data_IF_584405250038
#
_entry.id   IF_584405250038
#
_cell.length_a   1.000
_cell.length_b   1.000
_cell.length_c   1.000
_cell.angle_alpha   90.00
_cell.angle_beta   90.00
_cell.angle_gamma   90.00
#
_symmetry.space_group_name_H-M   'P 1'
#
loop_
_entity.id
_entity.type
_entity.pdbx_description
1 polymer ?
#
# COMPACT_ATOMS: atom_id res chain seq x y z
N UNK A 1 -28.05 -33.76 15.96
CA UNK A 1 -27.73 -32.68 16.52
C UNK A 1 -27.19 -31.99 14.69
N UNK A 2 -28.01 -30.81 14.16
CA UNK A 2 -28.23 -30.61 13.07
C UNK A 2 -27.02 -30.08 12.50
N UNK A 3 -26.50 -30.17 11.12
CA UNK A 3 -25.57 -29.77 10.65
C UNK A 3 -25.14 -28.39 10.62
N UNK A 4 -26.11 -27.55 10.81
CA UNK A 4 -25.83 -25.92 11.57
C UNK A 4 -25.59 -25.64 12.67
N UNK A 5 -25.90 -26.63 13.72
CA UNK A 5 -25.18 -26.37 14.99
C UNK A 5 -23.33 -26.83 14.94
N UNK A 6 -23.23 -27.68 14.34
CA UNK A 6 -21.93 -27.69 13.90
C UNK A 6 -21.08 -26.67 13.15
N UNK A 7 -21.47 -25.69 12.67
CA UNK A 7 -20.79 -24.69 12.04
C UNK A 7 -21.30 -23.31 12.81
N UNK A 8 -21.95 -23.34 13.92
CA UNK A 8 -22.23 -22.23 14.58
C UNK A 8 -20.97 -22.47 15.83
N UNK A 9 -20.67 -23.36 16.40
CA UNK A 9 -19.74 -24.33 17.64
C UNK A 9 -18.34 -23.63 16.58
N UNK A 10 -18.21 -24.34 15.35
CA UNK A 10 -16.48 -23.55 15.18
C UNK A 10 -15.94 -22.45 14.80
N UNK A 11 -17.46 -21.50 14.38
CA UNK A 11 -17.26 -20.24 14.19
C UNK A 11 -16.65 -19.79 15.58
N UNK A 12 -17.44 -19.91 16.23
CA UNK A 12 -17.24 -19.76 18.16
C UNK A 12 -15.99 -19.98 18.65
N UNK A 13 -15.25 -21.36 18.32
CA UNK A 13 -14.41 -21.29 18.72
C UNK A 13 -12.58 -20.97 17.75
N UNK A 14 -12.97 -20.35 16.66
CA UNK A 14 -12.18 -19.87 15.98
C UNK A 14 -12.23 -18.17 16.48
N UNK A 15 -13.44 -18.00 16.93
CA UNK A 15 -13.60 -16.46 17.40
C UNK A 15 -12.89 -16.29 19.25
N UNK A 16 -12.86 -17.31 19.54
CA UNK A 16 -12.51 -17.37 20.77
C UNK A 16 -10.79 -17.32 20.76
N UNK A 17 -10.16 -17.93 19.61
CA UNK A 17 -8.76 -18.83 19.37
C UNK A 17 -8.30 -17.49 18.97
N UNK A 18 -8.87 -16.48 18.07
CA UNK A 18 -8.44 -14.82 17.39
C UNK A 18 -8.05 -14.14 18.54
N UNK A 19 -9.50 -13.83 19.96
CA UNK A 19 -9.50 -13.27 20.81
C UNK A 19 -8.22 -13.48 21.59
N UNK A 20 -8.01 -14.71 21.93
CA UNK A 20 -6.54 -15.03 22.57
C UNK A 20 -5.29 -14.78 22.11
N UNK A 21 -5.06 -15.29 20.52
CA UNK A 21 -3.65 -14.98 20.50
C UNK A 21 -3.69 -13.12 20.11
N UNK A 22 -4.68 -12.18 19.78
CA UNK A 22 -4.43 -11.00 20.18
C UNK A 22 -4.19 -10.27 21.67
N UNK A 23 -4.65 -11.09 22.23
CA UNK A 23 -4.41 -10.40 23.56
C UNK A 23 -3.03 -11.02 24.44
N UNK A 24 -2.30 -12.04 23.93
CA UNK A 24 -0.58 -12.48 24.11
C UNK A 24 0.42 -11.31 23.53
N UNK A 25 -0.05 -10.27 23.28
CA UNK A 25 1.00 -9.51 21.94
C UNK A 25 0.63 -8.37 22.82
N UNK A 26 -0.03 -7.89 24.17
CA UNK A 26 0.20 -6.83 24.37
C UNK A 26 0.85 -6.54 25.93
N UNK A 27 1.49 -7.45 26.87
CA UNK A 27 2.13 -6.96 27.86
C UNK A 27 3.64 -7.00 27.63
N UNK A 28 4.58 -6.04 26.81
CA UNK A 28 5.86 -5.65 26.89
C UNK A 28 6.15 -4.39 28.22
N UNK A 29 7.49 -5.19 28.98
CA UNK A 29 7.83 -4.81 29.95
C UNK A 29 8.78 -3.39 30.01
N UNK A 30 8.57 -2.17 30.55
CA UNK A 30 9.02 -0.91 30.30
C UNK A 30 10.60 -1.25 30.95
N UNK A 31 11.77 -1.75 30.25
CA UNK A 31 12.78 -1.29 31.04
C UNK A 31 13.05 0.07 29.90
N UNK A 32 13.40 1.04 30.31
CA UNK A 32 13.50 2.68 29.77
C UNK A 32 14.94 3.01 29.69
N UNK A 33 16.40 2.44 28.78
CA UNK A 33 17.57 3.15 28.73
C UNK A 33 16.91 4.87 28.39
N UNK A 34 17.88 5.71 29.10
CA UNK A 34 18.31 7.33 29.35
C UNK A 34 19.08 7.68 27.84
N UNK A 35 17.88 8.11 27.16
CA UNK A 35 19.19 9.13 25.68
C UNK A 35 18.60 10.66 26.25
N UNK A 36 20.04 10.84 26.00
CA UNK A 36 20.13 12.22 26.34
C UNK A 36 20.23 12.99 24.96
N UNK A 37 19.15 14.11 25.06
CA UNK A 37 19.97 15.14 23.77
C UNK A 37 19.86 15.60 22.60
N UNK A 38 18.80 14.89 21.54
CA UNK A 38 18.86 14.62 20.31
C UNK A 38 18.46 16.16 19.36
N UNK A 39 18.04 17.33 20.19
CA UNK A 39 16.89 18.21 19.86
C UNK A 39 17.58 19.26 19.00
N UNK A 40 19.02 19.33 18.61
CA UNK A 40 19.72 21.10 18.00
C UNK A 40 20.15 20.50 16.51
N UNK A 41 20.05 19.47 16.02
CA UNK A 41 20.78 19.34 14.54
C UNK A 41 19.58 19.18 13.63
N UNK A 42 18.23 18.79 13.88
CA UNK A 42 17.13 18.47 12.31
C UNK A 42 16.78 19.58 12.12
N UNK A 43 16.65 20.83 12.63
CA UNK A 43 16.50 22.11 12.53
C UNK A 43 17.90 22.76 11.29
N UNK A 44 18.83 22.00 11.35
CA UNK A 44 19.79 22.92 10.40
C UNK A 44 20.02 22.06 8.67
N UNK A 45 18.78 21.91 8.57
CA UNK A 45 18.74 20.68 7.38
C UNK A 45 17.74 21.20 6.95
N UNK A 46 16.95 22.36 7.38
CA UNK A 46 15.60 22.83 6.82
C UNK A 46 15.93 24.27 6.04
N UNK A 47 16.99 24.85 6.72
CA UNK A 47 16.92 26.50 6.34
C UNK A 47 17.49 27.16 4.81
N UNK A 48 16.56 26.34 3.90
CA UNK A 48 17.10 27.22 2.59
C UNK A 48 15.56 27.23 2.15
N UNK A 49 14.54 27.99 2.24
CA UNK A 49 13.50 28.71 2.07
C UNK A 49 13.05 29.21 0.50
N UNK A 50 12.89 28.97 -0.38
CA UNK A 50 12.38 29.47 -1.34
C UNK A 50 10.62 29.44 -1.36
N UNK A 51 10.50 30.87 -1.29
CA UNK A 51 8.92 31.12 -1.35
C UNK A 51 8.27 31.08 -2.89
N UNK A 52 7.70 30.47 -3.28
CA UNK A 52 6.82 30.28 -4.48
C UNK A 52 5.34 30.21 -3.95
N UNK A 53 4.53 31.01 -3.86
CA UNK A 53 3.34 31.64 -4.34
C UNK A 53 3.00 31.17 -5.35
N UNK A 54 1.77 29.82 -5.22
CA UNK A 54 1.15 29.54 -6.27
C UNK A 54 -0.52 28.94 -5.43
N UNK A 55 -1.37 30.10 -6.15
CA UNK A 55 -2.54 29.71 -6.10
C UNK A 55 -3.03 28.77 -7.01
N UNK A 56 -3.06 27.78 -6.68
CA UNK A 56 -3.75 26.81 -7.58
C UNK A 56 -5.35 26.76 -7.35
N UNK A 57 -6.12 27.36 -8.26
CA UNK A 57 -7.66 27.20 -8.31
C UNK A 57 -8.23 26.00 -9.37
N UNK A 58 -8.39 24.82 -8.05
CA UNK A 58 -8.85 23.80 -8.80
C UNK A 58 -10.23 23.94 -8.96
N UNK A 59 -10.56 24.18 -10.51
CA UNK A 59 -11.79 24.20 -10.33
C UNK A 59 -12.47 22.68 -10.48
N UNK A 60 -13.04 22.32 -9.00
CA UNK A 60 -13.71 21.02 -9.04
C UNK A 60 -14.68 21.20 -10.18
N UNK A 61 -14.86 20.01 -10.99
CA UNK A 61 -15.73 19.69 -11.91
C UNK A 61 -17.13 18.88 -11.11
N UNK A 62 -17.77 19.15 -10.35
CA UNK A 62 -19.11 18.81 -9.87
C UNK A 62 -19.77 18.10 -11.36
N UNK A 63 -19.55 16.78 -11.53
CA UNK A 63 -20.75 15.87 -12.18
C UNK A 63 -21.75 15.61 -11.87
N UNK A 64 -22.82 16.42 -12.58
CA UNK A 64 -24.35 16.10 -12.34
C UNK A 64 -24.61 14.90 -13.30
N UNK A 65 -24.94 13.82 -12.16
CA UNK A 65 -26.27 12.79 -13.05
C UNK A 65 -27.33 12.96 -13.11
N UNK A 66 -28.01 13.21 -13.83
CA UNK A 66 -29.76 13.50 -14.43
C UNK A 66 -30.48 11.77 -13.89
N UNK A 67 -31.37 11.72 -13.40
CA UNK A 67 -32.14 10.89 -13.07
C UNK A 67 -33.07 10.47 -13.93
N UNK A 68 -32.96 9.67 -15.34
CA UNK A 68 -33.77 8.87 -16.11
C UNK A 68 -33.17 8.90 -18.12
N UNK A 69 -32.49 7.87 -17.87
CA UNK A 69 -32.94 7.10 -19.43
C UNK A 69 -32.31 5.94 -18.40
N UNK A 70 -34.04 4.90 -19.17
CA UNK A 70 -33.80 3.09 -19.18
C UNK A 70 -33.40 2.87 -20.47
N UNK A 71 -32.78 1.51 -20.54
CA UNK A 71 -32.59 0.69 -21.66
C UNK A 71 -31.17 0.98 -22.44
N UNK A 72 -30.06 0.08 -22.32
CA UNK A 72 -29.74 -1.08 -23.43
C UNK A 72 -28.46 -1.30 -23.51
N UNK A 73 -28.35 -2.84 -22.40
CA UNK A 73 -26.69 -3.06 -22.35
C UNK A 73 -26.37 -3.67 -24.08
N UNK A 74 -25.29 -3.50 -24.80
CA UNK A 74 -24.22 -4.83 -24.72
C UNK A 74 -22.87 -3.69 -24.76
N UNK A 75 -22.29 -3.94 -23.51
CA UNK A 75 -21.78 -3.67 -22.75
C UNK A 75 -20.74 -4.19 -22.09
N UNK A 76 -19.57 -5.13 -23.07
CA UNK A 76 -19.23 -6.63 -22.62
C UNK A 76 -17.71 -6.20 -22.03
N UNK A 77 -17.70 -7.23 -21.39
CA UNK A 77 -16.47 -7.63 -20.83
C UNK A 77 -16.44 -9.28 -20.71
N UNK A 78 -15.31 -9.95 -20.94
CA UNK A 78 -14.95 -11.21 -20.77
C UNK A 78 -14.73 -11.77 -19.44
N UNK A 79 -16.15 -12.86 -18.76
CA UNK A 79 -15.99 -13.07 -17.16
C UNK A 79 -15.17 -14.44 -17.24
N UNK A 80 -13.82 -14.15 -17.13
CA UNK A 80 -13.23 -15.33 -16.71
C UNK A 80 -12.81 -15.99 -15.55
N UNK A 81 -14.16 -15.06 -14.69
CA UNK A 81 -14.24 -16.11 -13.27
C UNK A 81 -14.87 -17.73 -13.58
N UNK A 82 -14.45 -18.38 -12.72
CA UNK A 82 -14.79 -19.83 -13.38
C UNK A 82 -13.76 -20.47 -14.18
N UNK A 83 -12.62 -19.75 -14.89
CA UNK A 83 -12.01 -20.69 -15.32
C UNK A 83 -10.99 -21.01 -14.51
N UNK A 84 -10.02 -22.19 -14.41
CA UNK A 84 -9.52 -22.95 -13.69
C UNK A 84 -8.26 -22.74 -13.77
N UNK A 85 -7.76 -21.44 -13.17
CA UNK A 85 -5.71 -21.83 -13.32
C UNK A 85 -5.51 -22.80 -13.10
N UNK A 86 -4.61 -23.51 -13.72
CA UNK A 86 -3.99 -25.00 -13.50
C UNK A 86 -3.45 -24.99 -11.71
N UNK A 87 -4.14 -25.99 -11.61
CA UNK A 87 -3.33 -26.11 -10.30
C UNK A 87 -2.10 -26.26 -10.17
N UNK A 88 -0.95 -25.90 -9.30
CA UNK A 88 0.24 -25.79 -9.50
C UNK A 88 0.51 -27.03 -8.28
N UNK A 89 1.05 -28.21 -8.95
CA UNK A 89 1.76 -28.87 -7.99
C UNK A 89 2.97 -28.13 -7.84
N UNK A 90 3.53 -28.62 -5.98
CA UNK A 90 4.25 -27.74 -5.43
C UNK A 90 4.80 -26.40 -5.68
N UNK A 91 3.39 -25.59 -5.47
CA UNK A 91 3.98 -24.05 -5.54
C UNK A 91 5.00 -23.49 -4.75
N UNK A 92 5.31 -23.79 -3.33
CA UNK A 92 5.67 -23.77 -2.72
C UNK A 92 7.82 -24.14 -2.93
N UNK A 93 7.78 -24.92 -3.29
CA UNK A 93 9.32 -25.32 -3.93
C UNK A 93 9.06 -24.90 -5.05
N UNK A 94 8.37 -24.66 -5.82
CA UNK A 94 8.85 -23.61 -7.42
C UNK A 94 9.10 -22.18 -6.87
N UNK A 95 8.71 -21.79 -5.87
CA UNK A 95 8.52 -20.55 -5.30
C UNK A 95 10.08 -20.47 -4.52
N UNK A 96 10.67 -20.99 -4.01
CA UNK A 96 11.82 -21.73 -3.23
C UNK A 96 13.10 -21.82 -4.31
N UNK A 97 12.80 -22.25 -5.61
CA UNK A 97 13.85 -22.66 -6.92
C UNK A 97 14.01 -21.66 -7.15
N UNK A 98 12.66 -20.80 -7.65
CA UNK A 98 12.60 -19.20 -8.09
C UNK A 98 13.76 -18.57 -7.47
N UNK A 99 13.28 -18.39 -5.92
CA UNK A 99 14.23 -17.59 -5.07
C UNK A 99 15.61 -17.84 -4.98
N UNK A 100 15.94 -19.41 -5.17
CA UNK A 100 17.46 -19.77 -5.29
C UNK A 100 17.90 -19.22 -6.29
N UNK A 101 17.37 -18.98 -7.44
CA UNK A 101 17.47 -18.58 -8.96
C UNK A 101 18.04 -16.84 -8.99
N UNK A 102 16.91 -16.54 -8.55
CA UNK A 102 17.29 -15.26 -8.35
C UNK A 102 18.34 -14.63 -7.36
N UNK A 103 18.92 -15.01 -6.54
CA UNK A 103 20.12 -14.99 -5.23
C UNK A 103 21.63 -15.29 -6.38
N UNK A 104 21.35 -16.51 -7.08
CA UNK A 104 22.34 -16.77 -7.76
C UNK A 104 22.51 -15.94 -9.16
N UNK A 105 21.92 -15.17 -9.34
CA UNK A 105 21.82 -14.19 -10.43
C UNK A 105 22.97 -12.76 -10.47
N UNK A 106 23.76 -12.67 -11.23
CA UNK A 106 24.25 -11.06 -11.34
C UNK A 106 23.68 -10.24 -11.38
N UNK A 107 22.28 -10.10 -11.44
CA UNK A 107 21.47 -8.66 -11.53
C UNK A 107 21.26 -8.40 -10.26
N UNK A 108 21.33 -6.94 -10.28
CA UNK A 108 21.27 -6.52 -8.69
C UNK A 108 19.75 -6.40 -8.55
N UNK A 109 18.80 -6.60 -9.39
CA UNK A 109 17.63 -6.38 -9.57
C UNK A 109 17.08 -7.67 -9.02
N UNK A 110 17.42 -8.79 -9.91
CA UNK A 110 17.11 -10.11 -8.80
C UNK A 110 17.47 -10.35 -7.93
N UNK A 111 18.46 -9.94 -7.26
CA UNK A 111 19.04 -10.02 -6.06
C UNK A 111 18.51 -9.39 -5.08
N UNK A 112 17.53 -7.94 -5.41
CA UNK A 112 16.75 -7.37 -4.55
C UNK A 112 15.45 -8.21 -4.08
N UNK A 113 14.80 -8.74 -5.64
CA UNK A 113 13.73 -9.18 -5.52
C UNK A 113 13.73 -10.34 -4.77
N UNK A 114 15.19 -11.12 -4.98
CA UNK A 114 15.25 -12.64 -4.12
C UNK A 114 15.33 -12.05 -2.11
N UNK A 115 15.83 -10.80 -2.13
CA UNK A 115 15.35 -10.64 -0.52
C UNK A 115 13.98 -10.64 -0.37
N UNK A 116 13.25 -9.29 -1.45
CA UNK A 116 12.21 -8.97 -0.69
C UNK A 116 11.11 -10.06 -0.42
N UNK A 117 11.02 -10.95 -1.81
CA UNK A 117 10.17 -11.75 -1.86
C UNK A 117 10.00 -13.28 -1.39
N UNK A 118 11.22 -13.41 -0.83
CA UNK A 118 12.06 -14.65 -0.13
C UNK A 118 10.64 -15.10 1.44
N UNK A 119 9.94 -15.96 1.39
CA UNK A 119 9.04 -15.75 2.99
C UNK A 119 9.73 -16.79 3.82
N UNK A 120 10.93 -17.33 3.26
CA UNK A 120 11.38 -18.91 3.94
C UNK A 120 12.27 -18.04 5.13
N UNK A 121 12.72 -16.99 4.95
CA UNK A 121 13.52 -15.89 6.25
C UNK A 121 12.53 -14.76 6.94
N UNK A 122 13.07 -14.97 7.97
CA UNK A 122 12.63 -14.40 9.12
C UNK A 122 12.82 -12.88 9.05
N UNK A 123 12.13 -12.07 9.65
CA UNK A 123 12.16 -10.39 9.68
C UNK A 123 13.56 -9.91 9.82
N UNK A 124 13.87 -10.53 11.21
CA UNK A 124 15.52 -9.94 11.30
C UNK A 124 16.99 -10.48 9.68
N UNK A 125 16.92 -11.52 9.76
CA UNK A 125 17.30 -12.18 8.54
C UNK A 125 17.24 -11.07 6.98
N UNK A 126 15.99 -10.92 6.81
CA UNK A 126 15.82 -10.06 5.63
C UNK A 126 16.03 -8.44 5.74
N UNK A 127 16.07 -7.90 7.12
CA UNK A 127 16.65 -7.17 7.20
C UNK A 127 18.42 -6.98 7.51
N UNK A 128 18.63 -7.84 8.00
CA UNK A 128 20.06 -7.61 7.77
C UNK A 128 20.97 -7.63 6.27
N UNK A 129 20.15 -8.87 5.28
CA UNK A 129 20.27 -8.65 4.21
C UNK A 129 19.90 -7.57 3.21
N UNK A 130 18.89 -7.02 3.26
CA UNK A 130 18.96 -5.47 2.82
C UNK A 130 19.86 -4.49 3.66
N UNK A 131 20.35 -4.32 4.48
CA UNK A 131 21.56 -3.91 4.41
C UNK A 131 22.65 -3.87 4.00
N UNK A 132 22.82 -4.91 4.06
CA UNK A 132 24.29 -5.91 3.31
C UNK A 132 24.09 -5.07 1.91
N UNK A 133 22.80 -5.33 1.29
CA UNK A 133 22.38 -5.23 -0.32
C UNK A 133 22.75 -3.19 -0.30
N UNK A 134 22.27 -2.58 0.22
CA UNK A 134 22.29 -1.01 0.73
C UNK A 134 24.23 -0.70 0.28
N UNK A 135 25.13 -1.61 0.84
CA UNK A 135 26.36 -1.54 0.88
C UNK A 135 27.00 -1.28 -0.76
N UNK A 136 25.83 -2.10 -1.41
CA UNK A 136 26.39 -2.14 -2.82
C UNK A 136 26.18 -1.09 -3.78
N UNK A 137 24.58 -0.66 -3.23
CA UNK A 137 23.56 0.04 -4.27
C UNK A 137 23.18 0.95 -3.27
N UNK A 138 23.47 2.17 -2.60
CA UNK A 138 23.13 3.00 -1.51
C UNK A 138 21.88 4.06 -2.22
N UNK A 139 21.92 4.07 -3.79
CA UNK A 139 21.37 5.03 -4.10
C UNK A 139 20.13 4.67 -4.56
N UNK A 140 19.29 3.81 -4.08
CA UNK A 140 17.95 3.43 -4.20
C UNK A 140 17.00 3.74 -2.87
N UNK A 141 16.37 4.54 -3.58
CA UNK A 141 14.80 4.97 -2.76
C UNK A 141 14.27 3.73 -2.05
N UNK A 142 13.74 3.05 -3.17
CA UNK A 142 12.55 2.07 -2.91
C UNK A 142 13.21 1.03 -1.71
N UNK A 143 14.78 0.50 -1.99
CA UNK A 143 15.73 0.12 -0.77
C UNK A 143 15.60 0.30 0.13
N UNK A 144 15.82 1.67 0.42
CA UNK A 144 15.52 2.94 1.91
C UNK A 144 13.89 3.03 2.42
N UNK A 145 13.58 2.89 1.24
CA UNK A 145 11.98 2.90 1.90
C UNK A 145 11.29 1.68 3.32
N UNK A 146 11.77 0.44 2.47
CA UNK A 146 12.19 -0.84 2.73
C UNK A 146 12.55 -1.44 4.34
N UNK A 147 14.09 -0.94 3.88
CA UNK A 147 14.54 -1.15 5.44
C UNK A 147 14.14 0.08 6.48
N UNK A 148 13.47 1.43 6.29
CA UNK A 148 13.09 2.45 7.22
C UNK A 148 11.53 1.93 7.28
N UNK A 149 10.85 1.25 7.07
CA UNK A 149 9.53 0.62 7.24
C UNK A 149 9.80 -0.38 8.42
N UNK A 150 10.68 -1.41 7.93
CA UNK A 150 11.42 -2.70 8.94
C UNK A 150 11.56 -2.12 10.43
N UNK A 151 12.09 -0.92 10.76
CA UNK A 151 12.80 -0.27 11.63
C UNK A 151 11.06 0.12 12.03
N UNK A 152 10.18 0.26 11.77
CA UNK A 152 8.97 0.35 12.44
C UNK A 152 9.22 -0.57 13.48
N UNK A 153 8.91 -1.46 13.84
CA UNK A 153 8.50 -3.18 14.39
C UNK A 153 9.05 -3.31 15.48
N UNK A 154 10.10 -2.42 16.14
CA UNK A 154 10.58 -2.62 17.46
C UNK A 154 12.12 -3.52 17.68
N UNK A 155 12.40 -4.32 16.74
CA UNK A 155 13.04 -5.52 16.22
C UNK A 155 14.21 -5.21 15.43
N UNK A 156 13.49 -4.09 14.45
CA UNK A 156 15.39 -3.63 13.95
C UNK A 156 15.54 -2.24 14.70
N UNK A 157 16.57 -1.53 14.51
CA UNK A 157 16.74 -0.11 14.92
C UNK A 157 17.27 0.77 13.99
N UNK A 158 16.94 1.36 12.91
CA UNK A 158 17.57 1.87 11.98
C UNK A 158 18.54 3.44 12.99
N UNK A 159 19.65 3.60 12.63
CA UNK A 159 20.44 4.65 13.29
C UNK A 159 20.16 6.21 12.54
N UNK A 160 20.62 6.96 12.99
CA UNK A 160 20.70 8.27 12.64
C UNK A 160 20.88 8.63 11.38
N UNK A 161 22.02 7.87 10.32
CA UNK A 161 22.95 7.64 9.29
C UNK A 161 22.21 7.09 8.16
N UNK A 162 20.91 5.65 8.58
CA UNK A 162 20.30 5.11 7.45
C UNK A 162 18.96 6.09 7.39
N UNK A 163 18.89 7.22 8.23
CA UNK A 163 17.23 8.15 8.29
C UNK A 163 17.93 8.96 7.25
N UNK A 164 19.20 9.85 7.60
CA UNK A 164 19.50 10.52 6.82
C UNK A 164 20.20 10.75 5.32
N UNK A 165 20.54 9.10 5.15
CA UNK A 165 20.47 8.75 4.10
C UNK A 165 19.07 8.70 2.97
N UNK A 166 18.11 7.93 3.55
CA UNK A 166 16.78 8.10 3.56
C UNK A 166 16.27 9.02 2.84
N UNK A 167 16.81 10.45 3.31
CA UNK A 167 15.99 11.74 3.67
C UNK A 167 16.56 12.32 2.43
N UNK A 168 18.33 12.24 1.87
CA UNK A 168 18.82 12.52 1.31
C UNK A 168 18.42 12.52 -0.44
N UNK A 169 17.96 10.75 -0.67
CA UNK A 169 17.69 10.32 -1.15
C UNK A 169 16.46 10.74 -1.87
N UNK A 170 15.16 10.76 -1.09
CA UNK A 170 13.52 10.96 -1.08
C UNK A 170 13.14 12.24 -0.45
N UNK A 171 13.93 13.00 -0.23
CA UNK A 171 13.05 13.99 0.78
C UNK A 171 12.36 14.82 0.11
N UNK A 172 11.81 14.70 -0.84
CA UNK A 172 10.31 15.13 -1.81
C UNK A 172 9.16 14.11 -1.46
N UNK A 173 9.70 12.91 -1.16
CA UNK A 173 8.23 12.14 -1.16
C UNK A 173 7.51 12.27 0.04
N UNK A 174 6.78 12.54 0.06
CA UNK A 174 5.71 12.57 1.45
C UNK A 174 5.51 10.98 1.83
N UNK A 175 5.71 10.19 1.29
CA UNK A 175 4.97 9.01 1.64
C UNK A 175 6.50 8.28 3.00
N UNK A 176 7.50 9.12 2.35
CA UNK A 176 8.39 8.78 3.24
C UNK A 176 8.68 9.50 4.83
N UNK A 177 8.23 10.77 4.47
CA UNK A 177 8.08 11.67 5.63
C UNK A 177 7.18 10.52 6.86
N UNK A 178 6.38 10.37 5.91
CA UNK A 178 4.60 9.56 6.72
C UNK A 178 5.09 8.54 7.58
N UNK A 179 6.40 7.51 6.66
CA UNK A 179 7.01 5.86 7.28
C UNK A 179 7.65 6.82 8.36
N UNK A 180 8.48 7.91 8.19
CA UNK A 180 9.61 8.11 9.33
C UNK A 180 8.49 8.80 10.60
N UNK A 181 7.29 9.56 10.43
CA UNK A 181 6.64 9.63 11.35
C UNK A 181 5.93 8.75 12.21
N UNK A 182 5.93 7.92 11.20
CA UNK A 182 5.22 6.10 11.71
C UNK A 182 6.11 5.21 12.89
N UNK A 183 7.77 5.68 12.08
CA UNK A 183 9.06 5.21 12.90
C UNK A 183 9.02 5.99 14.33
N UNK A 184 9.10 7.30 14.08
CA UNK A 184 9.00 7.80 15.70
C UNK A 184 8.32 7.73 16.63
N UNK A 185 7.00 7.67 16.05
CA UNK A 185 6.17 7.10 16.97
C UNK A 185 6.19 6.15 17.78
N UNK A 186 6.35 5.06 16.99
CA UNK A 186 6.37 3.64 16.96
C UNK A 186 7.71 3.63 18.33
N UNK A 187 8.72 4.71 18.58
CA UNK A 187 10.04 4.62 19.47
C UNK A 187 10.03 5.95 19.96
N UNK A 188 8.18 6.59 20.43
CA UNK A 188 8.37 7.48 21.35
C UNK A 188 9.24 8.88 20.97
N UNK A 189 9.64 8.97 19.89
CA UNK A 189 10.29 10.21 19.55
C UNK A 189 9.13 11.24 18.76
N UNK A 190 7.82 11.70 19.61
CA UNK A 190 6.91 12.16 18.98
C UNK A 190 6.76 14.23 18.11
N UNK A 191 7.61 14.40 19.43
CA UNK A 191 8.25 15.63 18.17
C UNK A 191 8.69 15.82 16.82
N UNK A 192 9.07 14.69 16.74
CA UNK A 192 10.50 14.15 15.51
C UNK A 192 9.19 13.49 14.83
N UNK A 193 8.11 12.36 15.33
CA UNK A 193 7.06 12.55 14.10
C UNK A 193 6.01 13.53 14.01
N UNK A 194 5.83 14.37 14.45
CA UNK A 194 5.53 16.00 14.17
C UNK A 194 5.99 16.88 13.03
N UNK A 195 7.45 16.68 13.55
CA UNK A 195 8.24 17.57 12.18
C UNK A 195 8.28 16.47 11.45
N UNK A 196 8.25 15.53 11.15
CA UNK A 196 8.14 15.04 9.43
C UNK A 196 6.19 14.85 9.35
N UNK A 197 5.72 15.02 9.87
CA UNK A 197 4.38 14.86 9.47
C UNK A 197 4.19 16.60 9.08
N UNK A 198 5.14 17.63 9.69
CA UNK A 198 4.95 18.61 8.95
C UNK A 198 5.36 18.81 7.78
N UNK A 199 6.77 18.32 7.23
CA UNK A 199 7.44 17.92 6.35
C UNK A 199 6.39 16.89 5.23
N UNK A 200 5.86 16.46 5.31
CA UNK A 200 5.02 15.05 4.46
C UNK A 200 3.98 16.14 3.91
N UNK A 201 3.24 17.11 4.35
CA UNK A 201 2.84 17.81 4.00
C UNK A 201 3.02 18.75 2.86
N UNK A 202 3.91 19.41 3.22
CA UNK A 202 5.14 20.30 2.33
C UNK A 202 5.92 19.36 1.04
N UNK A 203 5.88 18.22 1.23
CA UNK A 203 5.96 17.35 0.13
C UNK A 203 5.14 17.63 -1.05
N UNK A 204 6.34 17.33 -2.25
CA UNK A 204 5.55 17.53 -4.15
C UNK A 204 5.45 15.87 -4.40
N UNK A 205 5.61 15.06 -3.78
CA UNK A 205 5.48 13.62 -4.41
C UNK A 205 4.94 12.45 -3.45
N UNK A 206 4.32 11.54 -3.52
CA UNK A 206 3.89 10.59 -2.89
C UNK A 206 4.12 9.32 -3.60
N UNK A 207 5.06 8.58 -3.00
CA UNK A 207 5.40 7.24 -3.60
C UNK A 207 6.14 6.48 -2.37
N UNK A 208 4.50 5.55 -2.44
CA UNK A 208 4.95 4.23 -1.38
C UNK A 208 5.54 3.07 -2.03
N UNK A 209 5.92 3.15 -3.23
CA UNK A 209 6.81 2.12 -4.12
C UNK A 209 6.36 0.66 -3.92
N UNK A 210 4.96 0.59 -3.97
CA UNK A 210 3.98 -0.78 -3.84
C UNK A 210 3.89 -1.27 -5.08
N UNK A 211 3.09 -0.37 -6.20
CA UNK A 211 3.35 -0.67 -7.47
C UNK A 211 4.68 -1.06 -8.10
N UNK A 212 5.79 -0.40 -7.78
CA UNK A 212 7.21 -0.98 -8.15
C UNK A 212 7.94 -1.87 -7.80
N UNK A 213 7.49 -2.73 -6.27
CA UNK A 213 7.56 -3.89 -6.16
C UNK A 213 7.02 -5.01 -6.99
N UNK A 214 5.59 -4.69 -7.20
CA UNK A 214 4.73 -5.39 -8.30
C UNK A 214 5.55 -5.87 -9.76
N UNK A 215 6.16 -4.83 -10.05
CA UNK A 215 6.90 -4.58 -11.39
C UNK A 215 8.32 -5.60 -10.92
N UNK A 216 8.93 -5.10 -9.82
CA UNK A 216 9.69 -5.76 -9.89
C UNK A 216 9.66 -7.09 -9.74
N UNK A 217 8.76 -7.81 -9.27
CA UNK A 217 8.48 -9.38 -9.13
C UNK A 217 8.10 -9.56 -10.90
N UNK A 218 7.14 -9.01 -11.44
CA UNK A 218 6.91 -9.50 -12.69
C UNK A 218 8.25 -9.97 -13.64
N UNK A 219 8.97 -8.22 -13.51
CA UNK A 219 10.60 -8.47 -14.37
C UNK A 219 11.29 -9.66 -13.61
N UNK A 220 11.69 -9.83 -12.81
CA UNK A 220 12.05 -10.81 -11.96
C UNK A 220 11.84 -12.37 -12.31
N UNK A 221 10.19 -12.21 -12.71
CA UNK A 221 9.72 -14.19 -12.98
C UNK A 221 9.65 -13.83 -14.39
N UNK A 222 9.98 -13.21 -15.54
CA UNK A 222 10.30 -13.02 -16.98
C UNK A 222 11.92 -14.13 -16.93
N UNK A 223 10.82 -15.33 -18.09
CA UNK A 223 12.40 -16.40 -17.85
C UNK A 223 12.92 -16.86 -17.08
N UNK A 224 12.38 -16.89 -15.69
CA UNK A 224 12.91 -17.64 -14.49
C UNK A 224 11.97 -18.00 -13.50
N UNK A 225 10.65 -17.57 -13.74
CA UNK A 225 10.01 -18.43 -13.12
C UNK A 225 9.00 -19.40 -13.48
N UNK A 226 9.04 -20.59 -14.21
CA UNK A 226 8.18 -21.69 -15.32
C UNK A 226 6.85 -21.61 -14.57
N UNK A 227 6.16 -20.99 -14.83
CA UNK A 227 4.68 -21.15 -14.80
C UNK A 227 3.75 -19.83 -15.69
N UNK A 228 2.77 -20.37 -15.28
CA UNK A 228 2.26 -19.48 -16.14
C UNK A 228 1.77 -18.38 -15.65
N UNK A 229 1.71 -17.22 -17.03
CA UNK A 229 1.16 -15.62 -16.73
C UNK A 229 0.13 -15.52 -15.65
N UNK A 230 -0.87 -15.84 -15.21
CA UNK A 230 -1.94 -15.92 -14.23
C UNK A 230 -1.10 -16.53 -12.89
N UNK A 231 -0.17 -17.11 -12.83
CA UNK A 231 -0.13 -17.59 -11.15
C UNK A 231 1.39 -16.65 -11.00
N UNK A 232 1.93 -16.08 -12.16
CA UNK A 232 2.29 -14.77 -11.67
C UNK A 232 2.10 -13.63 -11.09
N UNK A 233 1.11 -13.30 -12.08
CA UNK A 233 0.27 -12.02 -11.84
C UNK A 233 -0.28 -12.07 -10.50
N UNK A 234 -1.11 -13.49 -10.22
CA UNK A 234 -2.09 -13.80 -9.02
C UNK A 234 -0.89 -13.59 -7.93
N UNK A 235 0.38 -14.41 -7.67
CA UNK A 235 1.60 -14.27 -7.04
C UNK A 235 2.17 -12.38 -6.58
N UNK A 236 2.48 -12.24 -7.44
CA UNK A 236 2.80 -10.50 -7.44
C UNK A 236 1.85 -9.85 -6.86
N UNK A 237 1.23 -9.49 -6.53
CA UNK A 237 -0.56 -9.26 -6.38
C UNK A 237 -0.90 -9.31 -4.66
N UNK A 238 -0.79 -10.89 -4.55
CA UNK A 238 -0.61 -11.52 -3.45
C UNK A 238 0.07 -11.44 -2.48
N UNK A 239 1.27 -11.02 -3.19
CA UNK A 239 2.82 -10.46 -1.89
C UNK A 239 2.23 -9.27 -1.83
N UNK A 240 1.83 -8.13 -2.25
CA UNK A 240 1.76 -7.17 -2.11
C UNK A 240 0.39 -6.89 -1.22
N UNK A 241 -0.54 -7.98 -1.10
CA UNK A 241 -2.10 -7.62 -0.51
C UNK A 241 -1.11 -8.39 0.90
N UNK A 242 -0.24 -9.13 1.02
CA UNK A 242 0.39 -9.22 2.41
C UNK A 242 1.07 -8.68 2.77
N UNK A 243 1.50 -7.73 2.69
CA UNK A 243 2.45 -6.93 3.51
C UNK A 243 1.46 -5.61 4.40
N UNK A 244 2.48 -5.62 5.77
CA UNK A 244 1.72 -5.07 6.67
C UNK A 244 2.16 -3.28 6.27
N UNK A 245 0.74 -2.48 6.50
CA UNK A 245 0.42 -1.17 6.69
C UNK A 245 1.82 -0.50 7.39
N UNK A 246 2.41 0.36 6.71
CA UNK A 246 3.38 1.09 7.07
C UNK A 246 3.09 2.58 8.31
N UNK A 247 1.91 2.59 8.08
CA UNK A 247 1.21 3.70 9.14
C UNK A 247 0.64 3.48 9.92
N UNK A 248 0.38 2.38 10.89
CA UNK A 248 0.10 2.04 12.12
C UNK A 248 -0.24 2.43 13.08
N UNK A 249 0.84 3.53 13.61
CA UNK A 249 1.53 4.17 15.38
C UNK A 249 0.71 5.24 14.09
N UNK A 250 0.91 6.14 13.17
CA UNK A 250 0.58 7.02 12.82
C UNK A 250 -0.85 7.53 12.98
N UNK A 251 -1.65 5.99 12.52
CA UNK A 251 -3.54 6.02 12.21
C UNK A 251 -3.56 6.30 13.57
N UNK A 252 -3.17 5.16 14.69
CA UNK A 252 -3.41 5.23 15.94
C UNK A 252 -3.28 6.87 16.63
N UNK A 253 -2.11 7.45 16.34
CA UNK A 253 -2.10 9.14 16.81
C UNK A 253 -3.06 9.51 16.35
N UNK A 254 -3.90 9.51 15.34
CA UNK A 254 -4.34 10.61 14.68
C UNK A 254 -5.83 10.11 14.97
N UNK A 255 -6.10 8.54 15.22
CA UNK A 255 -7.83 8.46 15.45
C UNK A 255 -7.97 8.11 16.73
N UNK A 256 -7.01 7.75 17.51
CA UNK A 256 -7.26 7.28 18.88
C UNK A 256 -6.83 8.04 20.38
N UNK A 257 -6.03 9.19 19.62
CA UNK A 257 -5.59 9.59 20.95
C UNK A 257 -6.27 10.64 21.19
N UNK A 258 -7.02 11.11 22.17
CA UNK A 258 -8.32 12.20 22.66
C UNK A 258 -7.14 13.31 23.32
N UNK A 259 -6.37 13.09 23.52
CA UNK A 259 -5.30 14.90 24.23
C UNK A 259 -4.37 15.75 23.14
N UNK A 260 -4.65 14.96 21.83
CA UNK A 260 -3.91 16.31 20.67
C UNK A 260 -4.16 17.31 20.94
N UNK A 261 -3.48 18.46 21.55
CA UNK A 261 -3.19 19.96 20.38
C UNK A 261 -4.36 20.26 19.49
N UNK A 262 -5.16 21.45 19.36
CA UNK A 262 -5.33 22.19 18.20
C UNK A 262 -4.44 21.87 17.28
N UNK A 263 -3.31 22.09 17.30
CA UNK A 263 -2.04 22.07 16.06
C UNK A 263 -1.63 20.73 16.11
N UNK A 264 -1.92 19.71 16.56
CA UNK A 264 -1.55 18.46 16.67
C UNK A 264 -2.70 17.83 16.12
N UNK A 265 -4.30 18.24 15.66
CA UNK A 265 -5.42 17.77 15.50
C UNK A 265 -5.39 18.08 13.82
N UNK A 266 -5.18 19.34 13.83
CA UNK A 266 -4.96 19.85 12.04
C UNK A 266 -4.09 19.56 11.70
N UNK A 267 -2.50 19.07 12.22
CA UNK A 267 -1.46 18.20 11.98
C UNK A 267 -2.09 16.84 11.16
N UNK A 268 -2.81 16.21 12.05
CA UNK A 268 -3.87 15.35 11.54
C UNK A 268 -4.48 15.24 10.66
N UNK A 269 -5.30 16.48 10.30
CA UNK A 269 -6.36 16.79 9.21
C UNK A 269 -5.39 16.88 8.22
N UNK A 270 -4.36 17.57 8.39
CA UNK A 270 -3.49 18.07 7.05
C UNK A 270 -2.93 16.59 6.58
N UNK A 271 -2.39 15.75 7.24
CA UNK A 271 -1.74 14.04 6.64
C UNK A 271 -3.10 13.23 6.24
N UNK A 272 -4.10 13.33 6.75
CA UNK A 272 -5.40 12.88 6.29
C UNK A 272 -5.94 13.14 4.71
N UNK A 273 -5.86 14.66 4.42
CA UNK A 273 -6.20 15.04 3.14
C UNK A 273 -4.52 14.72 1.94
N UNK A 274 -3.69 15.00 2.72
CA UNK A 274 -2.47 13.99 1.89
C UNK A 274 -2.74 12.95 1.54
N UNK A 275 -3.00 11.94 2.50
CA UNK A 275 -3.02 10.56 1.86
C UNK A 275 -4.56 10.49 1.15
N UNK A 276 -5.55 11.06 1.23
CA UNK A 276 -6.68 10.86 0.90
C UNK A 276 -6.48 11.13 -0.94
N UNK A 277 -5.80 12.60 -1.23
CA UNK A 277 -5.84 13.25 -2.70
C UNK A 277 -4.36 12.16 -2.90
N UNK A 278 -3.24 12.31 -2.94
CA UNK A 278 -2.17 11.35 -3.23
C UNK A 278 -1.72 10.07 -3.28
N UNK A 279 -2.11 9.91 -2.39
CA UNK A 279 -2.02 8.30 -1.95
C UNK A 279 -1.82 7.24 -3.31
N UNK A 280 -1.19 6.32 -4.05
CA UNK A 280 -0.94 5.36 -4.96
C UNK A 280 -2.08 4.24 -4.34
N UNK A 281 -2.20 3.96 -3.25
CA UNK A 281 -3.55 3.17 -2.73
C UNK A 281 -4.84 3.89 -2.43
N UNK A 282 -5.55 2.93 -2.96
CA UNK A 282 -6.76 3.10 -2.10
C UNK A 282 -7.59 2.62 -0.97
N UNK A 283 -6.57 1.99 -0.24
CA UNK A 283 -6.34 1.69 1.11
C UNK A 283 -6.11 2.73 1.77
N UNK A 284 -4.58 3.15 1.67
CA UNK A 284 -4.49 4.97 2.10
C UNK A 284 -5.56 5.62 1.89
N UNK A 285 -5.64 5.87 0.85
CA UNK A 285 -6.84 7.35 0.25
C UNK A 285 -8.03 6.93 1.76
N UNK A 286 -8.72 5.46 2.26
CA UNK A 286 -9.63 5.38 2.79
C UNK A 286 -9.10 5.98 4.23
N UNK A 287 -7.76 5.43 4.66
CA UNK A 287 -7.17 5.67 5.59
C UNK A 287 -7.33 7.68 6.05
N UNK A 288 -6.99 7.82 4.93
CA UNK A 288 -6.43 9.29 4.81
C UNK A 288 -8.09 9.98 5.62
N UNK A 289 -9.02 9.62 4.40
CA UNK A 289 -10.24 9.89 4.54
C UNK A 289 -10.30 10.24 6.30
N UNK A 290 -10.56 8.92 7.02
CA UNK A 290 -10.79 8.76 8.34
C UNK A 290 -10.01 8.91 9.48
N UNK A 291 -8.75 9.38 9.13
CA UNK A 291 -8.25 10.40 9.85
C UNK A 291 -8.87 11.74 9.83
N UNK A 292 -8.98 12.10 8.48
CA UNK A 292 -9.99 13.70 8.31
C UNK A 292 -11.28 13.72 9.11
N UNK A 293 -12.43 12.60 9.07
CA UNK A 293 -13.36 12.61 9.17
C UNK A 293 -13.04 12.54 11.58
N UNK A 294 -12.08 12.02 11.71
CA UNK A 294 -11.94 11.67 13.58
C UNK A 294 -11.36 13.37 13.77
N UNK A 295 -10.55 13.85 12.88
CA UNK A 295 -9.59 15.27 13.70
C UNK A 295 -10.67 16.09 13.38
N UNK A 296 -11.69 16.35 12.83
CA UNK A 296 -12.95 17.34 12.17
C UNK A 296 -14.46 16.88 13.39
N UNK A 297 -14.50 15.86 13.76
CA UNK A 297 -15.17 15.79 14.99
C UNK A 297 -14.42 15.76 16.06
N UNK A 298 -13.34 15.98 16.73
CA UNK A 298 -12.48 16.59 17.86
C UNK A 298 -12.68 18.38 17.68
N UNK A 299 -12.94 18.52 16.59
CA UNK A 299 -13.35 20.55 16.58
C UNK A 299 -15.16 20.54 16.51
N UNK A 300 -15.58 19.22 16.26
CA UNK A 300 -17.32 19.56 16.60
C UNK A 300 -17.89 20.09 14.80
N UNK A 301 -16.89 19.65 14.05
CA UNK A 301 -17.48 20.02 12.52
C UNK A 301 -17.99 19.12 11.87
N UNK A 302 -19.78 19.30 12.75
CA UNK A 302 -20.05 17.62 12.10
C UNK A 302 -20.86 18.07 10.26
N UNK A 303 -21.01 19.23 9.83
CA UNK A 303 -20.28 19.50 8.60
C UNK A 303 -19.63 18.55 7.53
N UNK A 304 -18.07 18.81 7.90
CA UNK A 304 -17.14 18.42 7.58
C UNK A 304 -17.29 17.18 7.56
N UNK A 305 -17.35 16.08 8.87
CA UNK A 305 -17.99 15.07 8.43
C UNK A 305 -18.68 14.05 7.96
N UNK A 306 -19.76 15.08 8.29
CA UNK A 306 -20.94 14.06 7.28
C UNK A 306 -20.89 14.78 5.56
N UNK A 307 -19.87 15.57 4.79
CA UNK A 307 -19.01 15.81 3.62
C UNK A 307 -18.07 14.42 3.19
N UNK A 308 -17.48 14.10 4.35
CA UNK A 308 -16.62 13.19 4.22
C UNK A 308 -17.05 11.82 4.11
N UNK A 309 -17.88 11.60 4.71
CA UNK A 309 -18.74 10.09 5.23
C UNK A 309 -19.06 10.13 3.81
N UNK A 310 -20.24 11.20 3.09
CA UNK A 310 -21.01 11.39 2.03
C UNK A 310 -19.64 10.58 0.81
N UNK A 311 -18.60 11.59 0.66
CA UNK A 311 -17.95 11.41 -0.41
C UNK A 311 -16.53 9.50 -0.30
N UNK A 312 -17.08 9.03 0.72
CA UNK A 312 -16.22 7.62 1.50
C UNK A 312 -17.76 6.86 0.87
N UNK A 313 -18.67 7.47 0.95
CA UNK A 313 -19.84 6.32 0.40
C UNK A 313 -19.91 6.40 -1.10
N UNK A 314 -19.63 7.30 -1.86
CA UNK A 314 -20.07 7.18 -3.20
C UNK A 314 -18.54 6.85 -3.79
N UNK A 315 -17.45 6.75 -3.23
CA UNK A 315 -16.16 6.36 -3.09
C UNK A 315 -16.48 5.00 -3.24
N UNK A 316 -16.96 4.26 -1.85
CA UNK A 316 -16.79 2.97 -1.68
C UNK A 316 -17.84 2.09 -2.64
N UNK A 317 -18.92 3.22 -3.38
CA UNK A 317 -19.93 2.58 -4.43
C UNK A 317 -19.36 2.24 -5.65
N UNK A 318 -17.93 3.14 -5.92
CA UNK A 318 -16.95 3.08 -6.93
C UNK A 318 -15.80 2.06 -7.50
N UNK A 319 -15.74 1.58 -5.68
CA UNK A 319 -14.81 0.53 -5.33
C UNK A 319 -15.15 -0.37 -4.96
N UNK A 320 -16.46 -0.55 -4.60
CA UNK A 320 -17.60 -1.68 -4.67
C UNK A 320 -17.49 -2.59 -6.17
N UNK A 321 -16.34 -2.95 -6.06
CA UNK A 321 -16.64 -3.95 -7.69
C UNK A 321 -17.51 -4.04 -8.93
N UNK A 322 -17.84 -3.05 -9.07
CA UNK A 322 -19.28 -3.85 -10.44
C UNK A 322 -18.88 -5.31 -10.39
N UNK A 323 -20.20 -6.27 -10.98
CA UNK A 323 -19.27 -7.50 -11.53
C UNK A 323 -18.55 -7.18 -12.76
N UNK A 324 -18.89 -5.87 -13.60
CA UNK A 324 -17.77 -5.48 -14.94
C UNK A 324 -16.54 -5.08 -14.39
N UNK A 325 -16.15 -4.28 -13.24
CA UNK A 325 -14.60 -4.17 -12.35
C UNK A 325 -14.43 -4.96 -12.01
N UNK A 326 -15.27 -6.29 -11.83
CA UNK A 326 -14.26 -7.80 -11.40
C UNK A 326 -14.28 -8.05 -11.95
N UNK A 327 -14.92 -7.86 -12.89
CA UNK A 327 -14.90 -9.18 -14.03
C UNK A 327 -13.25 -8.53 -14.72
N UNK A 328 -12.91 -6.96 -15.18
CA UNK A 328 -12.17 -6.50 -15.45
C UNK A 328 -10.91 -7.09 -15.37
N UNK A 329 -11.11 -6.68 -13.60
CA UNK A 329 -8.99 -7.36 -12.84
C UNK A 329 -9.44 -8.78 -12.88
N UNK A 330 -10.22 -9.70 -13.25
CA UNK A 330 -9.62 -11.04 -13.56
C UNK A 330 -9.74 -10.97 -14.79
N UNK A 331 -9.87 -10.31 -15.62
CA UNK A 331 -9.14 -10.58 -16.87
C UNK A 331 -7.78 -9.99 -17.29
N UNK A 332 -7.57 -8.92 -16.21
CA UNK A 332 -6.09 -8.79 -16.59
C UNK A 332 -4.92 -9.70 -16.23
N UNK A 333 -5.72 -10.98 -15.23
CA UNK A 333 -4.58 -11.85 -15.03
C UNK A 333 -4.38 -12.65 -15.99
N UNK A 334 -5.31 -12.99 -16.80
CA UNK A 334 -5.32 -13.61 -17.93
C UNK A 334 -4.64 -13.02 -19.53
N UNK A 335 -4.09 -11.77 -19.10
CA UNK A 335 -3.73 -10.85 -20.67
C UNK A 335 -2.82 -10.33 -20.01
N UNK A 336 -1.65 -10.98 -20.18
CA UNK A 336 -0.21 -10.03 -20.08
C UNK A 336 -0.19 -8.87 -20.14
N UNK A 337 -0.59 -8.49 -21.97
CA UNK A 337 -0.83 -6.72 -22.03
C UNK A 337 -1.59 -5.99 -20.88
N UNK A 338 -2.76 -6.23 -20.82
CA UNK A 338 -4.03 -5.73 -19.60
C UNK A 338 -2.91 -5.53 -18.33
N UNK A 339 -2.32 -6.72 -17.94
CA UNK A 339 -1.88 -6.26 -16.33
C UNK A 339 -0.70 -5.38 -16.38
N UNK A 340 -0.08 -5.33 -17.80
CA UNK A 340 0.79 -4.68 -17.86
C UNK A 340 0.30 -3.07 -17.87
N UNK A 341 -0.62 -2.76 -18.41
CA UNK A 341 -1.09 -1.17 -18.99
C UNK A 341 -1.56 -1.08 -17.66
N UNK A 342 -2.38 -1.72 -16.78
CA UNK A 342 -2.88 -1.53 -15.46
C UNK A 342 -1.58 -1.19 -14.21
N UNK A 343 -0.25 -2.19 -14.49
CA UNK A 343 0.68 -1.97 -13.45
C UNK A 343 1.24 -0.74 -14.05
N UNK A 344 1.40 -0.38 -15.17
CA UNK A 344 2.05 1.31 -15.52
C UNK A 344 1.00 2.17 -15.29
N UNK A 345 -0.04 2.32 -15.15
CA UNK A 345 -0.92 3.17 -14.93
C UNK A 345 -0.73 3.04 -13.71
N UNK A 346 -1.04 2.23 -12.62
CA UNK A 346 -0.48 1.94 -11.25
C UNK A 346 0.14 3.29 -11.11
N UNK A 347 1.46 2.80 -11.03
CA UNK A 347 2.68 3.40 -10.99
C UNK A 347 2.67 4.53 -11.34
N UNK A 348 1.82 5.21 -12.35
CA UNK A 348 1.68 6.71 -12.74
C UNK A 348 0.85 7.45 -12.57
N UNK A 349 -0.30 6.66 -11.90
CA UNK A 349 -1.44 7.53 -11.49
C UNK A 349 -2.08 6.95 -10.05
N UNK A 350 -1.44 5.92 -9.70
CA UNK A 350 -2.35 5.46 -8.53
C UNK A 350 -3.29 4.35 -8.98
N UNK A 351 -3.72 3.43 -8.16
CA UNK A 351 -4.32 2.35 -8.09
C UNK A 351 -5.87 2.80 -8.59
N UNK A 352 -6.68 3.96 -8.03
CA UNK A 352 -7.94 4.35 -8.08
C UNK A 352 -8.15 4.69 -9.95
N UNK A 353 -6.96 5.03 -10.33
CA UNK A 353 -7.10 5.89 -11.93
C UNK A 353 -6.31 4.46 -12.73
N UNK A 354 -5.44 3.96 -12.24
CA UNK A 354 -5.59 2.31 -12.74
C UNK A 354 -6.86 1.75 -13.39
N UNK A 355 -7.56 1.70 -12.40
CA UNK A 355 -8.59 0.70 -12.14
C UNK A 355 -9.51 1.30 -13.64
N UNK A 356 -9.94 2.61 -13.36
CA UNK A 356 -10.70 3.37 -14.06
C UNK A 356 -10.22 2.82 -15.75
N UNK A 357 -8.72 2.98 -15.94
CA UNK A 357 -8.18 2.71 -17.37
C UNK A 357 -8.37 1.56 -17.84
N UNK A 358 -7.77 0.64 -16.93
CA UNK A 358 -7.74 -1.01 -16.90
C UNK A 358 -9.67 -1.41 -17.20
N UNK A 359 -10.56 -0.75 -16.59
CA UNK A 359 -11.85 -1.27 -16.54
C UNK A 359 -12.36 -0.41 -18.04
N UNK A 360 -11.58 0.84 -19.24
CA UNK A 360 -12.04 1.13 -20.46
C UNK A 360 -11.30 0.11 -21.26
N UNK A 361 -9.89 -0.25 -21.28
CA UNK A 361 -9.01 -0.82 -21.74
C UNK A 361 -9.84 -2.55 -22.03
N UNK A 362 -10.15 -3.21 -20.86
CA UNK A 362 -11.39 -4.54 -21.05
C UNK A 362 -11.96 -3.89 -22.04
N UNK A 363 -13.08 -3.22 -21.60
CA UNK A 363 -14.90 -2.87 -22.20
C UNK A 363 -13.78 -2.70 -24.07
N UNK A 364 -12.80 -2.27 -24.42
CA UNK A 364 -12.12 -1.85 -25.95
C UNK A 364 -11.92 -2.98 -26.41
N UNK A 365 -10.61 -3.58 -25.41
CA UNK A 365 -10.49 -5.32 -25.97
C UNK A 365 -11.85 -6.28 -26.38
N UNK A 366 -12.75 -6.40 -25.85
CA UNK A 366 -13.46 -7.26 -25.16
C UNK A 366 -14.28 -7.27 -26.62
N UNK A 367 -14.50 -6.11 -27.29
CA UNK A 367 -15.54 -5.78 -28.73
C UNK A 367 -14.73 -6.03 -30.14
N UNK A 368 -13.33 -7.02 -29.98
CA UNK A 368 -12.67 -7.29 -31.06
C UNK A 368 -13.02 -9.15 -30.48
N UNK A 369 -13.93 -9.66 -31.91
CA UNK A 369 -13.92 -11.35 -31.73
C UNK A 369 -12.87 -12.12 -31.47
N UNK A 370 -11.71 -11.46 -32.30
CA UNK A 370 -10.67 -11.96 -31.88
C UNK A 370 -9.80 -12.33 -30.72
N UNK A 371 -10.31 -11.60 -29.97
CA UNK A 371 -9.75 -11.45 -28.28
C UNK A 371 -10.41 -12.68 -27.32
N UNK A 372 -9.60 -13.79 -27.57
CA UNK A 372 -9.84 -14.76 -26.56
C UNK A 372 -8.94 -15.17 -25.03
N UNK A 373 -8.66 -13.94 -24.26
CA UNK A 373 -7.73 -14.33 -23.51
C UNK A 373 -8.01 -15.48 -22.02
N UNK A 374 -9.50 -15.22 -22.13
CA UNK A 374 -10.00 -16.68 -21.10
C UNK A 374 -9.36 -18.07 -22.32
N UNK A 375 -8.49 -18.74 -21.01
CA UNK A 375 -8.32 -20.30 -21.17
C UNK A 375 -9.76 -20.78 -21.92
N UNK A 376 -9.50 -21.36 -22.77
CA UNK A 376 -10.95 -22.51 -22.96
C UNK A 376 -11.12 -23.34 -22.24
N UNK A 377 -12.26 -23.65 -21.62
CA UNK A 377 -12.44 -24.69 -21.03
C UNK A 377 -12.21 -26.09 -22.14
N UNK A 378 -11.58 -26.39 -22.77
CA UNK A 378 -11.14 -27.52 -23.79
C UNK A 378 -10.46 -28.90 -22.21
N UNK A 379 -11.48 -29.39 -21.88
CA UNK A 379 -11.29 -30.90 -21.49
C UNK A 379 -12.46 -31.59 -21.25
#
# INVERSE_FOLDING_TARGET
>A
MSQKWKYTLLILILSVCLGYIFQSSFTSNTNTPELKSHHQQVSALVSQEHVINSESSLETVQVGLSPNDEKVEPDFIYNCAGQNTPYIENAEQIQAEFITQLQASSSSEHQFAAILFNHNIDEQKRFDLLINYKERYPDNPMLMFDIIGRCSDKKNSCDKALIEQAVELDRNNAALWLLLANYYLGNSMKPLAFEAMELAIKATSFKDYYFNEIALFMESAEGGLNVEFPHKAAWAIGIWAAKPLWTSELTNLCMENEELTPEQNQLCVGVGKLMEQNSSSTIESLIGNKIQQKGYQREGNEELVASLQKQADINEKLYAFSEKQWSASTLMLFDEKLFQYWLDAAINYGEHKAQQLLYKEAITLSKNEYYNPCPNDKN
#
